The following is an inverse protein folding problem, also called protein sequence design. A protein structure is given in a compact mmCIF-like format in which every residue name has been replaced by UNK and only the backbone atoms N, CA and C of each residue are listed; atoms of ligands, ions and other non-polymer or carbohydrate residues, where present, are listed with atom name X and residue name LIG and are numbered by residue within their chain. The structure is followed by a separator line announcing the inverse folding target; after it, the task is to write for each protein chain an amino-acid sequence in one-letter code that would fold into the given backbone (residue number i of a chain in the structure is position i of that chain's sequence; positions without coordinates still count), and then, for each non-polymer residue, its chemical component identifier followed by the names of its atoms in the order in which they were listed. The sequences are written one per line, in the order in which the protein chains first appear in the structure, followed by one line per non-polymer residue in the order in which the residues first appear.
data_IF_274424688570
#
_entry.id   IF_274424688570
#
_cell.length_a   1.000
_cell.length_b   1.000
_cell.length_c   1.000
_cell.angle_alpha   90.00
_cell.angle_beta   90.00
_cell.angle_gamma   90.00
#
_symmetry.space_group_name_H-M   'P 1'
#
loop_
_entity.id
_entity.type
_entity.pdbx_description
1 polymer ?
#
# COMPACT_ATOMS: atom_id res chain seq x y z
N UNK A 1 -24.06 22.93 23.33
CA UNK A 1 -22.81 23.14 22.31
C UNK A 1 -21.16 22.63 22.22
N UNK A 2 -20.75 22.73 23.12
CA UNK A 2 -19.18 22.14 22.60
C UNK A 2 -19.33 20.92 22.90
N UNK A 3 -19.76 20.03 23.40
CA UNK A 3 -19.81 18.30 23.06
C UNK A 3 -20.20 18.18 21.66
N UNK A 4 -21.26 18.98 21.23
CA UNK A 4 -21.68 18.90 20.00
C UNK A 4 -20.92 18.84 18.87
N UNK A 5 -19.59 19.78 18.88
CA UNK A 5 -18.98 20.27 17.71
C UNK A 5 -17.90 18.83 17.71
N UNK A 6 -17.53 18.64 19.46
CA UNK A 6 -16.38 17.53 19.32
C UNK A 6 -17.14 16.07 19.03
N UNK A 7 -18.61 15.86 19.37
CA UNK A 7 -18.74 14.43 18.66
C UNK A 7 -19.05 14.46 16.60
N UNK A 8 -19.13 16.27 16.80
CA UNK A 8 -19.52 16.29 14.64
C UNK A 8 -18.03 16.29 14.21
N UNK A 9 -16.99 16.84 14.83
CA UNK A 9 -15.84 16.71 14.55
C UNK A 9 -14.85 15.12 14.39
N UNK A 10 -15.41 14.62 15.63
CA UNK A 10 -15.25 13.23 16.27
C UNK A 10 -15.55 12.02 14.79
N UNK A 11 -16.96 11.78 14.81
CA UNK A 11 -17.97 11.63 13.43
C UNK A 11 -17.37 11.76 11.94
N UNK A 12 -16.70 13.31 11.48
CA UNK A 12 -16.63 13.53 10.31
C UNK A 12 -15.17 12.71 10.41
N UNK A 13 -13.97 12.47 11.53
CA UNK A 13 -12.70 11.41 10.74
C UNK A 13 -13.39 9.99 11.16
N UNK A 14 -14.27 9.65 11.94
CA UNK A 14 -14.80 8.27 11.69
C UNK A 14 -15.15 7.60 10.44
N UNK A 15 -16.38 8.57 9.95
CA UNK A 15 -16.92 8.43 8.58
C UNK A 15 -15.69 8.25 7.46
N UNK A 16 -15.28 9.35 7.41
CA UNK A 16 -13.78 9.05 6.39
C UNK A 16 -13.41 8.11 6.48
N UNK A 17 -12.53 7.86 7.81
CA UNK A 17 -11.95 6.51 7.45
C UNK A 17 -12.86 4.94 7.49
N UNK A 18 -14.55 4.99 7.59
CA UNK A 18 -14.79 3.78 7.27
C UNK A 18 -14.95 4.00 5.90
N UNK A 19 -15.39 5.19 5.06
CA UNK A 19 -15.29 5.24 3.67
C UNK A 19 -13.39 4.01 2.92
N UNK A 20 -12.50 5.10 3.64
CA UNK A 20 -11.19 4.32 3.37
C UNK A 20 -11.51 2.83 3.37
N UNK A 21 -11.56 2.68 4.68
CA UNK A 21 -11.73 1.43 4.67
C UNK A 21 -12.65 0.17 4.01
N UNK A 22 -13.67 0.72 3.54
CA UNK A 22 -14.69 0.29 2.85
C UNK A 22 -13.84 0.07 1.15
N UNK A 23 -13.39 1.32 0.99
CA UNK A 23 -12.98 1.40 -0.37
C UNK A 23 -11.43 -0.04 -0.77
N UNK A 24 -10.79 -0.07 0.59
CA UNK A 24 -9.88 -1.22 0.19
C UNK A 24 -10.17 -2.50 0.94
N UNK A 25 -11.04 -2.68 1.66
CA UNK A 25 -11.55 -4.10 2.01
C UNK A 25 -12.81 -4.66 1.04
N UNK A 26 -13.60 -3.61 -0.04
CA UNK A 26 -14.84 -3.89 -0.57
C UNK A 26 -15.41 -4.36 0.59
N UNK A 27 -16.94 -3.91 -0.45
CA UNK A 27 -18.24 -4.44 0.51
C UNK A 27 -18.54 -5.62 0.19
N UNK A 28 -18.24 -6.43 -0.13
CA UNK A 28 -18.86 -8.27 -0.71
C UNK A 28 -19.95 -7.91 -2.20
N UNK A 29 -21.08 -6.78 -2.10
CA UNK A 29 -21.27 -6.48 -3.16
C UNK A 29 -21.51 -6.35 -4.24
N UNK A 30 -20.27 -5.40 -4.34
CA UNK A 30 -19.99 -4.79 -5.89
C UNK A 30 -17.95 -4.67 -6.00
N UNK A 31 -18.30 -5.09 -7.39
CA UNK A 31 -17.12 -4.54 -7.56
C UNK A 31 -16.30 -3.88 -7.10
N UNK A 32 -14.92 -4.17 -6.06
CA UNK A 32 -14.67 -2.90 -6.18
C UNK A 32 -13.28 -1.97 -6.89
N UNK A 33 -13.64 -0.28 -6.42
CA UNK A 33 -13.29 0.48 -7.13
C UNK A 33 -12.05 0.38 -7.32
N UNK A 34 -11.16 0.48 -8.76
CA UNK A 34 -9.74 0.79 -8.28
C UNK A 34 -9.19 1.99 -7.87
N UNK A 35 -8.41 2.10 -6.81
CA UNK A 35 -7.55 3.00 -5.99
C UNK A 35 -6.67 3.30 -6.30
N UNK A 36 -5.61 2.42 -6.26
CA UNK A 36 -4.23 2.43 -7.00
C UNK A 36 -3.93 1.72 -7.98
N UNK A 37 -3.15 1.82 -9.09
CA UNK A 37 -2.39 1.54 -9.85
C UNK A 37 -0.92 0.95 -10.10
N UNK A 38 -0.60 -0.15 -9.81
CA UNK A 38 1.02 -0.88 -9.70
C UNK A 38 0.76 -1.53 -10.60
N UNK A 39 2.46 -1.30 -11.28
CA UNK A 39 3.54 -1.89 -12.45
C UNK A 39 4.28 -2.88 -11.69
N UNK A 40 4.29 -3.90 -12.42
CA UNK A 40 4.84 -5.26 -12.57
C UNK A 40 6.50 -4.47 -13.28
N UNK A 41 7.61 -4.50 -12.57
CA UNK A 41 9.13 -4.41 -13.14
C UNK A 41 9.87 -5.33 -12.60
N UNK A 42 10.88 -5.35 -13.42
CA UNK A 42 11.91 -6.03 -13.47
C UNK A 42 13.25 -5.13 -12.76
N UNK A 43 13.56 -5.39 -11.53
CA UNK A 43 14.20 -4.32 -10.62
C UNK A 43 15.68 -4.82 -10.75
N UNK A 44 16.58 -4.74 -11.15
CA UNK A 44 17.69 -4.65 -11.47
C UNK A 44 19.16 -4.46 -10.03
N UNK A 45 18.76 -4.80 -9.10
CA UNK A 45 19.27 -4.70 -7.87
C UNK A 45 20.83 -4.62 -8.51
N UNK A 46 21.77 -3.50 -8.69
CA UNK A 46 23.27 -3.27 -8.29
C UNK A 46 24.19 -4.34 -8.47
N UNK A 47 25.46 -4.29 -9.63
CA UNK A 47 26.33 -4.96 -10.03
C UNK A 47 26.39 -6.50 -8.89
N UNK A 48 25.77 -7.53 -9.14
CA UNK A 48 25.73 -8.70 -8.58
C UNK A 48 24.79 -9.32 -7.79
N UNK A 49 23.50 -8.74 -7.59
CA UNK A 49 21.94 -9.63 -7.72
C UNK A 49 21.42 -9.62 -8.80
N UNK A 50 20.55 -10.85 -8.52
CA UNK A 50 20.04 -11.61 -9.38
C UNK A 50 18.72 -10.62 -9.56
N UNK A 51 18.40 -10.21 -10.89
CA UNK A 51 17.12 -9.22 -10.75
C UNK A 51 16.01 -10.09 -10.61
N UNK A 52 15.22 -9.12 -10.01
CA UNK A 52 14.19 -9.41 -9.17
C UNK A 52 12.84 -8.86 -9.75
N UNK A 53 11.91 -9.65 -10.32
CA UNK A 53 10.15 -8.66 -10.20
C UNK A 53 9.86 -8.48 -8.92
N UNK A 54 9.38 -6.79 -9.32
CA UNK A 54 8.46 -6.11 -7.71
C UNK A 54 7.62 -5.17 -8.53
N UNK A 55 7.11 -4.98 -7.49
CA UNK A 55 6.06 -3.63 -7.67
C UNK A 55 6.14 -2.27 -7.77
N UNK A 56 6.17 -1.08 -8.54
CA UNK A 56 6.06 -0.02 -8.62
C UNK A 56 5.05 1.00 -8.65
N UNK A 57 4.35 1.57 -7.70
CA UNK A 57 5.15 1.41 -6.32
C UNK A 57 5.49 0.39 -5.40
N UNK A 58 6.07 0.53 -4.54
CA UNK A 58 5.82 -0.66 -3.48
C UNK A 58 4.93 -0.93 -2.52
N UNK A 59 4.93 -2.26 -2.38
CA UNK A 59 3.04 -2.12 -1.47
C UNK A 59 3.30 -2.00 -0.20
N UNK A 60 4.84 -1.63 0.35
CA UNK A 60 5.03 -0.97 1.50
C UNK A 60 5.14 0.70 1.62
N UNK A 61 5.33 1.37 0.41
CA UNK A 61 4.96 2.69 -0.24
C UNK A 61 3.26 3.21 -0.20
N UNK A 62 2.44 1.87 -0.75
CA UNK A 62 1.26 2.30 -0.63
C UNK A 62 0.60 2.09 0.76
N UNK A 63 0.77 1.11 1.65
CA UNK A 63 0.57 0.92 3.35
C UNK A 63 1.26 1.90 3.95
N UNK A 64 1.87 2.69 3.63
CA UNK A 64 2.46 4.05 4.23
C UNK A 64 1.73 4.85 3.84
N UNK A 65 1.27 5.38 2.20
CA UNK A 65 0.21 6.20 2.16
C UNK A 65 -0.57 6.14 2.25
N UNK A 66 -1.71 5.37 2.31
CA UNK A 66 -2.80 4.57 3.05
C UNK A 66 -2.97 5.64 4.79
N UNK A 67 -2.01 4.96 5.65
CA UNK A 67 -1.95 5.01 7.20
C UNK A 67 -1.98 6.03 7.13
N UNK A 68 -1.03 6.69 6.34
CA UNK A 68 -0.91 8.81 6.34
C UNK A 68 -1.95 9.63 6.44
N UNK A 69 -3.34 8.78 5.46
CA UNK A 69 -4.67 9.49 5.93
C UNK A 69 -5.16 9.85 6.99
N UNK A 70 -4.73 8.85 7.71
CA UNK A 70 -5.62 8.75 9.44
C UNK A 70 -5.08 9.89 10.11
N UNK A 71 -3.32 10.04 9.83
CA UNK A 71 -3.06 11.02 10.89
C UNK A 71 -3.04 12.56 10.19
N UNK A 72 -3.52 12.62 8.87
CA UNK A 72 -3.43 13.77 8.06
C UNK A 72 -5.23 14.44 8.30
N UNK A 73 -6.15 13.19 8.61
CA UNK A 73 -7.44 13.70 9.01
C UNK A 73 -7.12 14.43 10.03
N UNK A 74 -6.95 13.57 11.30
CA UNK A 74 -6.49 14.26 12.85
C UNK A 74 -5.89 15.54 12.57
N UNK A 75 -5.10 15.44 11.71
CA UNK A 75 -3.87 16.96 11.95
C UNK A 75 -4.82 17.97 11.23
N UNK A 76 -5.36 18.01 10.32
CA UNK A 76 -6.76 18.96 9.86
C UNK A 76 -7.41 19.42 10.81
N UNK A 77 -7.66 18.54 11.93
CA UNK A 77 -8.97 19.26 13.27
C UNK A 77 -7.87 19.95 14.17
N UNK A 78 -6.92 19.90 14.30
CA UNK A 78 -5.76 20.80 15.04
C UNK A 78 -6.29 21.91 15.55
N UNK A 79 -6.62 22.54 14.42
CA UNK A 79 -7.09 23.96 14.35
C UNK A 79 -8.53 24.06 15.14
N UNK A 80 -9.18 23.64 15.33
CA UNK A 80 -9.98 23.35 16.12
C UNK A 80 -10.14 23.95 17.56
N UNK A 81 -10.13 24.53 18.52
CA UNK A 81 -10.46 25.29 19.63
C UNK A 81 -11.54 24.89 20.57
N UNK A 82 -11.56 24.42 21.37
CA UNK A 82 -13.03 24.38 22.76
C UNK A 82 -13.51 25.45 22.17
N UNK A 83 -15.12 25.36 21.98
CA UNK A 83 -16.26 26.21 22.09
C UNK A 83 -16.32 27.23 23.21
N UNK A 84 -15.61 27.31 24.60
CA UNK A 84 -15.61 28.24 25.60
C UNK A 84 -14.15 28.04 25.54
N UNK A 85 -13.52 28.43 25.14
CA UNK A 85 -11.99 29.39 25.15
C UNK A 85 -12.32 30.18 23.97
N UNK A 86 -13.05 30.15 22.90
CA UNK A 86 -13.19 31.39 21.92
C UNK A 86 -14.56 31.87 22.35
N UNK A 87 -15.70 31.27 22.88
CA UNK A 87 -17.38 32.28 23.55
C UNK A 87 -16.45 33.24 24.54
N UNK A 88 -16.40 32.40 25.70
CA UNK A 88 -16.01 32.60 26.75
C UNK A 88 -14.92 33.44 27.22
N UNK A 89 -13.75 32.93 26.35
CA UNK A 89 -12.19 33.63 26.56
C UNK A 89 -11.39 32.88 27.86
N UNK A 90 -12.14 31.81 28.56
CA UNK A 90 -11.85 31.27 29.46
C UNK A 90 -10.68 29.99 29.31
N UNK A 91 -9.59 29.71 29.79
CA UNK A 91 -9.07 28.53 29.97
C UNK A 91 -9.81 27.54 29.93
N UNK A 92 -9.79 26.40 28.86
CA UNK A 92 -10.74 25.07 29.13
C UNK A 92 -9.77 23.97 29.46
N UNK A 93 -10.16 23.31 30.74
CA UNK A 93 -8.99 22.54 31.39
C UNK A 93 -9.20 20.94 30.61
N UNK A 94 -9.35 20.54 29.34
CA UNK A 94 -9.67 19.49 28.60
C UNK A 94 -8.69 19.51 27.08
N UNK A 95 -8.02 18.24 27.09
CA UNK A 95 -7.60 17.83 26.32
C UNK A 95 -7.98 18.35 24.82
N UNK A 96 -7.05 18.88 23.74
CA UNK A 96 -7.41 19.22 22.30
C UNK A 96 -8.62 18.27 21.83
N UNK A 97 -9.02 18.78 21.15
CA UNK A 97 -10.21 17.82 20.24
C UNK A 97 -9.24 16.73 19.25
N UNK A 98 -8.54 17.53 18.72
CA UNK A 98 -7.87 16.07 18.14
C UNK A 98 -7.15 15.03 18.66
N UNK A 99 -7.06 15.53 20.05
CA UNK A 99 -6.07 13.90 21.12
C UNK A 99 -7.21 13.68 21.55
N UNK A 100 -8.69 14.11 21.48
CA UNK A 100 -9.51 13.34 22.22
C UNK A 100 -10.13 12.39 20.70
N UNK A 101 -9.99 12.68 19.60
CA UNK A 101 -10.30 12.01 18.65
C UNK A 101 -9.58 11.16 18.01
N UNK A 102 -8.11 11.22 18.46
CA UNK A 102 -6.65 10.65 18.04
C UNK A 102 -7.23 8.93 19.53
N UNK A 103 -7.63 9.17 20.46
CA UNK A 103 -7.70 8.29 21.52
C UNK A 103 -9.07 7.46 22.00
N UNK A 104 -9.82 7.97 20.54
CA UNK A 104 -11.08 7.21 20.33
C UNK A 104 -11.16 5.71 19.73
N UNK A 105 -11.67 4.94 20.34
CA UNK A 105 -11.51 3.37 20.44
C UNK A 105 -11.98 3.12 18.82
N UNK A 106 -13.32 3.31 18.47
CA UNK A 106 -13.99 2.85 17.02
C UNK A 106 -12.94 3.42 16.32
N UNK A 107 -12.50 4.78 16.30
CA UNK A 107 -11.35 5.41 15.30
C UNK A 107 -10.25 4.43 14.94
N UNK A 108 -9.88 4.09 16.44
CA UNK A 108 -8.45 2.57 16.20
C UNK A 108 -8.92 1.69 15.72
N UNK A 109 -9.99 1.19 15.95
CA UNK A 109 -10.57 -0.22 15.54
C UNK A 109 -10.42 -0.45 14.03
N UNK A 110 -11.10 1.28 13.19
CA UNK A 110 -11.28 1.10 11.67
C UNK A 110 -9.81 1.43 11.35
N UNK A 111 -8.79 2.26 11.78
CA UNK A 111 -7.20 1.92 11.81
C UNK A 111 -6.72 0.66 11.41
N UNK A 112 -7.11 -0.26 12.42
CA UNK A 112 -6.58 -1.96 12.49
C UNK A 112 -7.22 -1.98 11.33
N UNK A 113 -8.52 -1.77 10.72
CA UNK A 113 -9.18 -2.25 9.80
C UNK A 113 -8.54 -2.08 8.76
N UNK A 114 -7.86 -1.14 8.37
CA UNK A 114 -7.30 -0.64 7.18
C UNK A 114 -6.10 -0.99 7.53
N UNK A 115 -5.06 -1.06 8.03
CA UNK A 115 -4.06 -1.58 8.08
C UNK A 115 -4.22 -3.30 7.89
N UNK A 116 -4.43 -4.23 8.36
CA UNK A 116 -5.32 -5.34 8.17
C UNK A 116 -5.54 -5.62 6.52
N UNK A 117 -6.45 -4.56 6.30
CA UNK A 117 -6.82 -4.49 4.62
C UNK A 117 -5.83 -4.46 3.75
N UNK A 118 -4.51 -3.44 4.11
CA UNK A 118 -3.34 -3.36 3.37
C UNK A 118 -2.53 -4.38 3.10
N UNK A 119 -2.58 -5.22 4.63
CA UNK A 119 -1.29 -6.28 4.65
C UNK A 119 -2.20 -7.47 3.69
N UNK A 120 -3.38 -7.73 4.13
CA UNK A 120 -3.91 -8.91 2.98
C UNK A 120 -3.68 -8.68 1.82
N UNK A 121 -4.05 -7.73 1.03
CA UNK A 121 -4.04 -7.04 -0.17
C UNK A 121 -2.60 -6.91 -0.41
N UNK A 122 -1.34 -6.59 0.03
CA UNK A 122 -0.02 -7.09 -0.10
C UNK A 122 -0.17 -8.51 -0.07
N UNK A 123 -0.54 -9.55 0.51
CA UNK A 123 -0.12 -10.62 0.56
C UNK A 123 -0.72 -11.22 -0.74
N UNK A 124 -2.23 -10.86 -1.11
CA UNK A 124 -2.51 -11.54 -2.63
C UNK A 124 -1.41 -10.96 -3.67
N UNK A 125 -1.25 -9.93 -3.83
CA UNK A 125 -0.34 -9.50 -4.65
C UNK A 125 1.15 -10.08 -4.74
N UNK A 126 1.61 -10.02 -3.88
CA UNK A 126 2.93 -11.06 -3.52
C UNK A 126 2.71 -12.19 -3.76
N UNK A 127 1.69 -13.26 -3.71
CA UNK A 127 1.42 -14.15 -4.15
C UNK A 127 0.91 -14.37 -5.85
N UNK A 128 0.30 -13.36 -6.25
CA UNK A 128 0.22 -13.42 -7.63
C UNK A 128 2.10 -12.71 -8.45
N UNK A 129 2.30 -12.13 -7.65
CA UNK A 129 3.99 -12.11 -7.99
C UNK A 129 4.75 -13.57 -8.70
N UNK A 130 4.16 -14.67 -7.87
CA UNK A 130 4.96 -15.67 -8.03
C UNK A 130 4.62 -16.52 -9.41
N UNK A 131 3.27 -15.90 -10.02
CA UNK A 131 3.81 -16.37 -11.42
C UNK A 131 4.58 -16.10 -12.28
N UNK A 132 5.24 -15.43 -12.39
CA UNK A 132 6.29 -14.70 -12.83
C UNK A 132 7.33 -15.40 -12.93
N UNK A 133 7.29 -16.42 -11.85
CA UNK A 133 8.79 -17.63 -11.42
C UNK A 133 8.67 -18.22 -12.64
N UNK A 134 7.66 -18.90 -13.39
CA UNK A 134 7.76 -19.32 -14.66
C UNK A 134 8.70 -19.35 -15.73
N UNK A 135 8.45 -17.43 -15.75
CA UNK A 135 9.54 -17.03 -16.92
C UNK A 135 10.67 -16.30 -16.15
N UNK A 136 11.69 -17.05 -15.55
CA UNK A 136 12.93 -16.67 -14.59
C UNK A 136 13.71 -16.61 -15.54
N UNK A 137 14.00 -17.78 -16.37
CA UNK A 137 14.84 -18.17 -17.56
C UNK A 137 15.25 -16.77 -18.20
N UNK A 138 14.06 -16.00 -18.50
CA UNK A 138 14.46 -15.05 -19.79
C UNK A 138 15.53 -13.78 -18.86
N UNK A 139 15.16 -14.15 -17.28
CA UNK A 139 16.18 -12.52 -16.69
C UNK A 139 17.56 -13.02 -15.95
N UNK A 140 17.46 -14.43 -15.41
CA UNK A 140 18.09 -15.31 -14.44
C UNK A 140 19.12 -14.90 -15.45
N UNK A 141 19.41 -15.78 -16.45
CA UNK A 141 20.32 -16.15 -17.78
C UNK A 141 21.05 -15.08 -18.16
N UNK A 142 22.30 -15.10 -17.64
CA UNK A 142 23.24 -14.14 -18.44
C UNK A 142 23.53 -14.30 -19.76
N UNK A 143 23.11 -13.81 -20.31
CA UNK A 143 23.22 -14.24 -21.89
C UNK A 143 24.11 -14.27 -23.03
N UNK A 144 24.97 -13.57 -22.23
CA UNK A 144 26.62 -13.24 -22.51
C UNK A 144 27.50 -14.64 -22.65
N UNK A 145 27.54 -14.81 -21.45
CA UNK A 145 28.32 -16.25 -20.70
C UNK A 145 27.66 -17.60 -21.35
N UNK A 146 26.18 -17.57 -21.41
CA UNK A 146 25.37 -18.56 -22.30
C UNK A 146 25.73 -18.96 -23.39
N UNK A 147 25.73 -17.70 -24.48
CA UNK A 147 25.99 -17.82 -25.73
C UNK A 147 27.35 -17.64 -25.84
N UNK A 148 28.66 -17.36 -25.10
CA UNK A 148 29.88 -17.34 -24.93
C UNK A 148 30.17 -19.52 -24.73
N UNK A 149 29.29 -20.12 -23.66
CA UNK A 149 29.57 -21.28 -23.38
C UNK A 149 29.31 -22.20 -24.72
N UNK A 150 27.80 -21.55 -25.52
CA UNK A 150 27.34 -22.55 -26.45
C UNK A 150 27.77 -22.42 -27.80
N UNK A 151 28.80 -21.35 -28.14
CA UNK A 151 29.90 -21.00 -29.22
C UNK A 151 30.98 -22.16 -29.13
N UNK A 152 31.69 -22.55 -28.00
CA UNK A 152 32.55 -23.32 -27.62
C UNK A 152 31.96 -25.14 -27.94
N UNK A 153 30.77 -25.18 -27.47
CA UNK A 153 30.32 -26.49 -27.74
C UNK A 153 30.19 -27.22 -29.35
N UNK A 154 30.12 -25.80 -29.91
CA UNK A 154 30.11 -26.09 -31.59
C UNK A 154 28.65 -26.86 -32.23
N UNK A 155 27.48 -26.72 -31.40
CA UNK A 155 26.61 -27.89 -31.57
C UNK A 155 26.62 -28.09 -32.95
N UNK A 156 25.89 -29.65 -33.71
CA UNK A 156 24.94 -30.02 -35.08
C UNK A 156 24.33 -28.88 -34.78
N UNK A 157 23.57 -28.18 -36.45
CA UNK A 157 22.58 -27.33 -36.88
C UNK A 157 21.00 -27.66 -36.50
N UNK A 158 20.69 -29.30 -36.21
CA UNK A 158 19.88 -29.86 -36.27
C UNK A 158 20.03 -29.77 -34.26
N UNK A 159 20.58 -29.46 -33.73
CA UNK A 159 20.61 -29.15 -31.97
C UNK A 159 19.71 -27.63 -32.17
N UNK A 160 20.71 -26.77 -32.75
CA UNK A 160 20.83 -25.17 -32.77
C UNK A 160 19.54 -24.96 -32.81
N UNK A 161 18.56 -25.52 -34.14
CA UNK A 161 17.15 -25.33 -34.74
C UNK A 161 16.32 -26.41 -33.43
N UNK A 162 16.32 -27.28 -33.17
CA UNK A 162 15.65 -27.44 -31.92
C UNK A 162 15.74 -26.69 -30.32
N UNK A 163 16.82 -25.83 -30.30
CA UNK A 163 16.66 -25.35 -29.15
C UNK A 163 16.61 -23.42 -29.25
N UNK A 164 16.28 -23.45 -30.26
CA UNK A 164 16.06 -22.06 -30.78
C UNK A 164 14.23 -21.91 -30.92
N UNK A 165 13.61 -23.19 -31.40
CA UNK A 165 12.76 -23.56 -31.62
C UNK A 165 11.26 -23.65 -30.00
N UNK A 166 12.15 -23.86 -29.07
CA UNK A 166 11.76 -23.68 -27.96
C UNK A 166 11.77 -22.35 -27.15
#
# INVERSE_FOLDING_TARGET
MNRMMEDALRLNVKWSLMELSRAINGDGKTSPNPLFRVKVILQDNSPGQTPQVAFSPSLLQLASMVNDISSHLISSITVFRHLPEILVRRKFARDPISVLVERDEDIKKIQTQISNGMQNNAALLQAYLKTWDVYREIWEVNKDAFINRYRHLNPLVSSFDADTAR
#
